data_IF_940718803000
#
_entry.id   IF_940718803000
#
_cell.length_a   1.000
_cell.length_b   1.000
_cell.length_c   1.000
_cell.angle_alpha   90.00
_cell.angle_beta   90.00
_cell.angle_gamma   90.00
#
_symmetry.space_group_name_H-M   'P 1'
#
loop_
_entity.id
_entity.type
_entity.pdbx_description
1 polymer ?
#
# COMPACT_ATOMS: atom_id res chain seq x y z
N UNK A 1 10.96 9.27 10.56
CA UNK A 1 9.43 9.43 10.46
C UNK A 1 9.48 9.49 8.85
N UNK A 2 8.14 8.90 8.81
CA UNK A 2 7.85 8.64 7.78
C UNK A 2 7.51 9.85 6.52
N UNK A 3 7.52 9.91 5.78
CA UNK A 3 7.33 10.87 4.56
C UNK A 3 5.88 11.34 4.67
N UNK A 4 5.49 12.33 4.13
CA UNK A 4 4.22 12.82 4.59
C UNK A 4 3.38 12.87 2.91
N UNK A 5 2.69 12.16 2.32
CA UNK A 5 2.07 11.96 1.01
C UNK A 5 0.99 12.56 0.62
N UNK A 6 0.46 13.28 0.44
CA UNK A 6 -1.13 13.88 0.19
C UNK A 6 -1.99 12.93 -0.01
N UNK A 7 -1.51 11.76 -0.91
CA UNK A 7 -2.44 11.16 -1.14
C UNK A 7 -2.68 9.45 -0.48
N UNK A 8 -1.80 9.47 0.32
CA UNK A 8 -1.56 8.60 1.31
C UNK A 8 -2.65 8.82 2.41
N UNK A 9 -2.63 7.31 3.23
CA UNK A 9 -3.73 7.77 4.02
C UNK A 9 -3.09 6.53 5.30
N UNK A 10 -3.50 6.70 6.32
CA UNK A 10 -3.64 5.33 7.44
C UNK A 10 -3.51 3.94 6.90
N UNK A 11 -4.74 3.65 6.04
CA UNK A 11 -4.66 2.45 5.78
C UNK A 11 -4.02 2.29 4.89
N UNK A 12 -2.85 2.88 4.07
CA UNK A 12 -2.07 2.52 3.22
C UNK A 12 -0.89 1.96 4.14
N UNK A 13 -0.39 2.57 5.36
CA UNK A 13 0.44 2.50 6.16
C UNK A 13 0.11 1.12 6.94
N UNK A 14 -0.96 0.53 7.08
CA UNK A 14 -1.40 -0.64 7.22
C UNK A 14 -1.42 -1.76 6.40
N UNK A 15 -1.86 -1.63 5.48
CA UNK A 15 -1.36 -2.52 4.22
C UNK A 15 0.24 -2.70 3.92
N UNK A 16 0.99 -1.45 3.74
CA UNK A 16 2.44 -1.85 3.87
C UNK A 16 2.94 -2.38 5.35
N UNK A 17 2.51 -1.88 6.30
CA UNK A 17 3.06 -2.79 7.72
C UNK A 17 2.76 -4.41 7.68
N UNK A 18 1.50 -4.54 7.42
CA UNK A 18 1.01 -5.92 7.62
C UNK A 18 1.73 -6.81 6.83
N UNK A 19 2.25 -6.31 5.12
CA UNK A 19 2.42 -6.92 3.97
C UNK A 19 4.23 -7.25 4.76
N UNK A 20 4.83 -5.94 5.05
CA UNK A 20 5.92 -6.04 5.60
C UNK A 20 6.52 -6.60 6.59
N UNK A 21 5.86 -6.78 7.77
CA UNK A 21 5.98 -7.02 9.35
C UNK A 21 5.54 -8.99 9.08
N UNK A 22 4.58 -9.05 8.29
CA UNK A 22 4.59 -10.76 7.92
C UNK A 22 5.44 -11.58 6.94
N UNK A 23 5.95 -10.59 6.46
CA UNK A 23 6.71 -11.06 4.62
C UNK A 23 5.80 -12.04 4.07
N UNK A 24 4.45 -11.54 4.15
CA UNK A 24 3.63 -12.11 3.17
C UNK A 24 3.12 -11.62 1.49
N UNK A 25 2.82 -12.87 0.70
CA UNK A 25 1.99 -11.85 -0.24
C UNK A 25 0.39 -12.48 -0.07
N UNK A 26 -0.26 -11.10 -0.21
CA UNK A 26 -2.08 -11.53 0.06
C UNK A 26 -2.54 -11.06 -1.24
N UNK A 27 -3.65 -11.91 -1.85
CA UNK A 27 -4.74 -10.74 -2.55
C UNK A 27 -5.38 -9.84 -1.43
N UNK A 28 -6.28 -8.95 -2.19
CA UNK A 28 -7.31 -7.77 -1.67
C UNK A 28 -8.31 -8.66 -0.18
N UNK A 29 -8.64 -10.29 -0.80
CA UNK A 29 -9.59 -10.83 0.12
C UNK A 29 -8.62 -11.32 1.65
N UNK A 30 -7.50 -11.69 1.28
CA UNK A 30 -6.81 -11.94 2.15
C UNK A 30 -6.17 -10.96 3.25
N UNK A 31 -5.57 -9.39 2.74
CA UNK A 31 -5.35 -8.10 3.19
C UNK A 31 -6.98 -8.06 3.80
N UNK A 32 -8.27 -8.03 3.91
CA UNK A 32 -9.45 -8.02 4.39
C UNK A 32 -9.47 -8.47 5.95
N UNK A 33 -9.41 -9.99 5.53
CA UNK A 33 -9.28 -10.95 6.53
C UNK A 33 -7.98 -10.68 7.96
N UNK A 34 -7.36 -10.80 7.37
CA UNK A 34 -5.92 -10.39 8.66
C UNK A 34 -5.80 -9.03 9.00
N UNK A 35 -6.09 -8.31 8.46
CA UNK A 35 -6.36 -6.46 9.25
C UNK A 35 -7.16 -6.81 9.49
N UNK A 36 -8.57 -7.35 9.29
CA UNK A 36 -9.82 -7.53 10.66
C UNK A 36 -9.15 -8.18 11.83
N UNK A 37 -8.62 -9.28 11.73
CA UNK A 37 -8.05 -10.06 12.80
C UNK A 37 -6.89 -9.07 13.80
N UNK A 38 -6.20 -8.09 13.02
CA UNK A 38 -5.42 -7.29 13.89
C UNK A 38 -6.50 -6.26 14.46
N UNK A 39 -7.37 -6.20 14.27
CA UNK A 39 -8.29 -4.96 14.80
C UNK A 39 -8.26 -3.76 14.27
N UNK A 40 -7.96 -4.33 12.64
CA UNK A 40 -8.07 -2.97 11.93
C UNK A 40 -8.84 -2.88 10.67
N UNK A 41 -10.15 -2.15 10.82
CA UNK A 41 -11.28 -2.70 9.72
C UNK A 41 -11.28 -1.93 8.74
N UNK A 42 -10.86 -2.07 7.65
CA UNK A 42 -10.88 -1.75 6.44
C UNK A 42 -11.79 -2.66 5.51
N UNK A 43 -12.87 -1.85 4.51
CA UNK A 43 -13.38 -2.52 4.01
C UNK A 43 -13.11 -3.95 2.61
N UNK A 44 -13.06 -4.54 2.13
CA UNK A 44 -12.63 -4.56 0.47
C UNK A 44 -12.61 -3.94 -0.72
N UNK A 45 -13.61 -2.94 -0.78
CA UNK A 45 -13.73 -2.04 -1.86
C UNK A 45 -12.48 -0.63 -1.39
N UNK A 46 -12.11 -0.40 -0.39
CA UNK A 46 -11.47 0.63 0.07
C UNK A 46 -9.77 -0.29 -0.28
N UNK A 47 -9.49 -1.40 0.02
CA UNK A 47 -8.33 -2.31 -0.21
C UNK A 47 -8.18 -2.57 -1.28
N UNK A 48 -9.05 -2.62 -2.14
CA UNK A 48 -9.08 -2.94 -3.64
C UNK A 48 -8.50 -1.87 -4.86
N UNK A 49 -9.12 -0.24 -3.96
CA UNK A 49 -8.70 1.07 -4.65
C UNK A 49 -7.28 1.34 -4.21
N UNK A 50 -7.04 1.25 -2.77
CA UNK A 50 -5.33 0.98 -1.91
C UNK A 50 -4.53 0.34 -2.32
N UNK A 51 -4.78 -0.89 -2.74
CA UNK A 51 -3.89 -1.69 -3.19
C UNK A 51 -3.26 -1.24 -4.60
N UNK A 52 -4.20 -1.05 -5.57
CA UNK A 52 -3.86 -0.49 -6.86
C UNK A 52 -2.96 0.92 -6.75
N UNK A 53 -3.25 2.09 -5.93
CA UNK A 53 -2.53 3.22 -6.36
C UNK A 53 -0.81 2.45 -5.54
N UNK A 54 -1.00 1.75 -4.21
CA UNK A 54 0.28 1.52 -4.26
C UNK A 54 1.05 0.79 -4.94
N UNK A 55 0.28 -0.31 -5.94
CA UNK A 55 1.38 -0.75 -6.88
C UNK A 55 1.66 0.06 -7.72
N UNK A 56 0.61 1.10 -8.11
CA UNK A 56 0.88 2.50 -9.63
C UNK A 56 1.81 2.91 -8.49
N UNK A 57 2.29 3.26 -7.67
CA UNK A 57 3.47 4.08 -6.76
C UNK A 57 4.77 2.93 -6.72
N UNK A 58 4.39 2.10 -6.96
CA UNK A 58 6.10 0.87 -7.31
C UNK A 58 5.92 0.32 -5.35
N UNK A 59 5.52 0.78 -4.56
CA UNK A 59 5.41 0.17 -2.95
C UNK A 59 4.65 -1.20 -3.06
N UNK A 60 4.54 -1.63 -3.40
CA UNK A 60 3.70 -3.20 -3.43
C UNK A 60 4.14 -3.49 -4.93
N UNK A 61 4.04 -4.91 -5.66
CA UNK A 61 4.12 -5.18 -6.21
C UNK A 61 3.14 -6.77 -6.53
N UNK A 62 3.09 -6.73 -7.75
CA UNK A 62 2.24 -8.35 -7.97
C UNK A 62 2.95 -9.51 -8.35
N UNK A 63 2.81 -10.68 -7.16
CA UNK A 63 3.61 -11.41 -7.20
C UNK A 63 3.31 -12.89 -8.13
N UNK A 64 1.78 -12.55 -8.33
CA UNK A 64 1.20 -13.91 -9.10
C UNK A 64 0.06 -12.87 -9.97
N UNK A 65 -0.44 -13.29 -11.13
CA UNK A 65 -0.65 -11.68 -12.15
C UNK A 65 -2.16 -12.52 -12.24
N UNK A 66 -2.34 -14.19 -11.92
CA UNK A 66 -3.80 -14.92 -12.27
C UNK A 66 -4.88 -14.45 -11.22
N UNK A 67 -3.71 -14.45 -9.74
CA UNK A 67 -4.89 -14.50 -8.40
C UNK A 67 -4.48 -13.06 -7.56
N UNK A 68 -3.66 -12.15 -8.09
CA UNK A 68 -3.91 -10.75 -7.72
C UNK A 68 -3.37 -10.53 -6.21
N UNK A 69 -2.10 -11.33 -6.09
CA UNK A 69 -1.51 -11.30 -4.72
C UNK A 69 -0.23 -10.50 -4.97
N UNK A 70 -0.60 -9.55 -3.44
CA UNK A 70 1.28 -8.33 -3.69
C UNK A 70 1.52 -8.44 -2.59
N UNK A 71 2.85 -8.11 -2.94
CA UNK A 71 4.22 -8.40 -1.36
C UNK A 71 4.57 -6.74 -1.71
N UNK A 72 4.94 -6.49 -0.33
CA UNK A 72 5.80 -4.98 -0.57
C UNK A 72 6.92 -4.86 -1.03
N UNK A 73 7.59 -4.14 -1.99
CA UNK A 73 8.63 -3.81 -2.52
C UNK A 73 9.78 -3.57 -1.92
N UNK A 74 11.26 -3.24 -1.62
CA UNK A 74 12.42 -2.56 -1.43
C UNK A 74 11.71 -0.82 -0.66
N UNK A 75 11.13 -0.30 -2.48
CA UNK A 75 10.57 1.20 -1.95
C UNK A 75 9.35 1.21 -0.69
N UNK A 76 8.49 0.25 -0.69
CA UNK A 76 7.61 0.08 -0.05
C UNK A 76 8.32 0.29 1.41
N UNK A 77 9.56 -0.74 1.76
CA UNK A 77 10.21 -0.93 3.72
C UNK A 77 10.91 0.27 3.42
N UNK A 78 11.94 0.97 2.27
CA UNK A 78 11.95 2.54 2.72
C UNK A 78 11.21 3.25 3.14
N UNK A 79 9.48 3.34 2.68
CA UNK A 79 8.77 4.14 2.85
C UNK A 79 8.42 4.07 4.54
N UNK A 80 8.45 3.29 4.65
CA UNK A 80 7.95 2.59 6.46
C UNK A 80 9.39 2.83 7.51
N UNK A 81 10.29 3.34 7.15
CA UNK A 81 11.68 3.54 7.66
C UNK A 81 11.46 4.71 7.53
N UNK A 82 10.89 5.05 6.94
CA UNK A 82 10.99 7.15 6.90
C UNK A 82 12.76 7.18 5.44
N UNK A 83 13.17 6.41 4.80
CA UNK A 83 13.98 6.08 3.92
C UNK A 83 14.11 6.96 2.64
N UNK A 84 12.38 7.10 2.69
CA UNK A 84 12.27 7.70 1.12
C UNK A 84 11.90 9.17 1.11
N UNK A 85 12.06 9.84 0.17
CA UNK A 85 12.11 11.18 -0.08
C UNK A 85 10.26 11.12 -0.69
N UNK A 86 9.35 12.22 0.03
CA UNK A 86 7.78 12.34 -0.23
C UNK A 86 7.72 12.33 -1.62
N UNK A 87 8.48 13.37 -2.52
CA UNK A 87 8.71 14.12 -4.10
C UNK A 87 8.52 12.37 -4.81
N UNK A 88 9.40 11.43 -4.08
CA UNK A 88 9.28 10.18 -5.12
C UNK A 88 8.02 9.69 -5.09
N UNK A 89 6.93 9.53 -4.32
CA UNK A 89 5.43 9.36 -4.44
C UNK A 89 4.73 10.17 -4.77
N UNK A 90 5.02 11.69 -4.45
CA UNK A 90 4.00 13.01 -5.32
C UNK A 90 3.43 12.25 -7.06
N UNK A 91 2.17 12.95 -6.80
CA UNK A 91 1.76 12.86 -8.44
C UNK A 91 2.52 13.98 -9.01
N UNK A 92 2.87 13.95 -10.58
CA UNK A 92 3.80 14.56 -11.04
C UNK A 92 2.80 16.02 -11.83
N UNK A 93 0.99 15.39 -11.74
CA UNK A 93 0.28 16.23 -11.99
C UNK A 93 -1.13 15.89 -11.61
N UNK A 94 -1.72 16.67 -10.15
CA UNK A 94 -3.15 16.96 -9.89
C UNK A 94 -3.69 18.25 -11.09
N UNK A 95 -2.96 18.35 -12.49
CA UNK A 95 -3.77 19.30 -13.31
C UNK A 95 -5.18 18.07 -14.07
N UNK A 96 -6.06 17.78 -13.51
CA UNK A 96 -7.45 17.37 -13.98
C UNK A 96 -8.13 18.56 -13.08
N UNK A 97 -8.41 19.94 -14.33
CA UNK A 97 -9.22 20.43 -14.30
C UNK A 97 -10.54 20.36 -14.01
N UNK A 98 -11.09 21.53 -13.16
CA UNK A 98 -12.15 22.13 -12.92
C UNK A 98 -13.53 21.33 -13.12
#
# INVERSE_FOLDING_TARGET
MRPRVAWMTGNDDSILEFLGENDVALAPRGLEINLQREGISISKRTIQRRVKKLHEKGLIEKVHENAGYYAITDKGRQYLEGELDASELEDDGDNDGK
#
